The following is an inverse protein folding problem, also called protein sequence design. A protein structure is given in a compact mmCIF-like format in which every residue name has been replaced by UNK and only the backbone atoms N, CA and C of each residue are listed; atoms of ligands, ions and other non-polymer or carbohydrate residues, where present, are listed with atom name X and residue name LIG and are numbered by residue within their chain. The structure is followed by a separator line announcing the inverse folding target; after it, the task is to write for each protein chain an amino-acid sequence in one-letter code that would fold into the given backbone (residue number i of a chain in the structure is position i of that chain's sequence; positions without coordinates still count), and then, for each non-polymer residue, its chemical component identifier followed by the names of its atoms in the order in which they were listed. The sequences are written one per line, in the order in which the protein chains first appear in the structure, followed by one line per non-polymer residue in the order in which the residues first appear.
data_IF_168575421035
#
_entry.id   IF_168575421035
#
_cell.length_a   1.000
_cell.length_b   1.000
_cell.length_c   1.000
_cell.angle_alpha   90.00
_cell.angle_beta   90.00
_cell.angle_gamma   90.00
#
_symmetry.space_group_name_H-M   'P 1'
#
loop_
_entity.id
_entity.type
_entity.pdbx_description
1 polymer ?
#
# COMPACT_ATOMS: atom_id res chain seq x y z
N UNK A 1 16.92 14.34 1.93
CA UNK A 1 17.75 13.09 1.62
C UNK A 1 16.76 12.21 -0.09
N UNK A 2 17.27 11.55 -0.69
CA UNK A 2 16.48 10.83 -1.47
C UNK A 2 15.96 9.12 -1.25
N UNK A 3 14.94 9.21 -0.79
CA UNK A 3 13.97 7.82 -0.38
C UNK A 3 12.94 7.82 -0.99
N UNK A 4 12.99 8.10 -2.12
CA UNK A 4 11.70 7.64 -2.98
C UNK A 4 12.55 7.36 -4.00
N UNK A 5 11.06 6.57 -5.15
CA UNK A 5 11.95 5.36 -5.89
C UNK A 5 12.67 6.19 -7.30
N UNK A 6 13.32 5.88 -8.04
CA UNK A 6 14.10 6.51 -9.18
C UNK A 6 15.13 7.54 -7.79
N UNK A 7 15.64 7.21 -7.07
CA UNK A 7 16.89 8.72 -6.64
C UNK A 7 15.43 10.04 -6.22
N UNK A 8 14.54 9.81 -6.03
CA UNK A 8 13.57 11.13 -5.76
C UNK A 8 13.61 11.56 -4.47
N UNK A 9 13.34 12.44 -4.07
CA UNK A 9 13.54 13.41 -3.13
C UNK A 9 12.91 14.43 -2.75
N UNK A 10 12.50 15.38 -1.23
CA UNK A 10 12.04 16.69 -1.03
C UNK A 10 10.70 16.44 -0.85
N UNK A 11 10.13 17.83 -0.51
CA UNK A 11 8.58 18.11 -0.20
C UNK A 11 7.63 17.64 -1.33
N UNK A 12 8.90 17.97 -2.42
CA UNK A 12 7.57 18.34 -4.03
C UNK A 12 7.54 16.68 -4.47
N UNK A 13 7.63 15.25 -3.97
CA UNK A 13 7.24 14.34 -4.20
C UNK A 13 5.94 13.92 -3.41
N UNK A 14 5.77 14.93 -2.73
CA UNK A 14 4.27 15.24 -1.93
C UNK A 14 3.07 16.13 -2.30
N UNK A 15 3.51 16.43 -3.66
CA UNK A 15 2.76 17.20 -3.95
C UNK A 15 2.46 16.76 -5.41
N UNK A 16 3.43 16.22 -6.17
CA UNK A 16 3.30 15.93 -7.33
C UNK A 16 2.76 15.04 -7.89
N UNK A 17 2.26 14.51 -9.61
CA UNK A 17 1.23 13.19 -10.02
C UNK A 17 1.46 11.91 -9.28
N UNK A 18 2.79 11.63 -8.91
CA UNK A 18 2.42 10.21 -7.82
C UNK A 18 2.04 10.62 -6.75
N UNK A 19 2.15 11.69 -5.88
CA UNK A 19 1.59 11.85 -4.66
C UNK A 19 0.59 11.32 -3.56
N UNK A 20 -0.59 11.13 -4.60
CA UNK A 20 -1.65 9.99 -3.78
C UNK A 20 -1.65 9.10 -3.53
N UNK A 21 -0.31 8.25 -4.44
CA UNK A 21 0.07 6.97 -3.60
C UNK A 21 0.72 6.94 -2.16
N UNK A 22 1.51 8.22 -1.85
CA UNK A 22 2.75 8.45 -0.99
C UNK A 22 1.37 8.65 0.03
N UNK A 23 0.44 9.11 -0.02
CA UNK A 23 -0.17 9.59 1.00
C UNK A 23 -1.49 8.46 1.31
N UNK A 24 -1.56 7.59 0.42
CA UNK A 24 -2.66 6.54 0.76
C UNK A 24 -1.82 5.40 1.41
N UNK A 25 -0.40 5.14 1.21
CA UNK A 25 0.34 4.30 2.07
C UNK A 25 0.16 4.30 3.44
N UNK A 26 0.02 6.14 3.88
CA UNK A 26 -0.21 6.11 5.26
C UNK A 26 -1.94 5.81 6.16
N UNK A 27 -2.77 5.90 5.24
CA UNK A 27 -4.04 5.07 4.91
C UNK A 27 -3.94 3.49 5.15
N UNK A 28 -3.09 2.81 4.01
CA UNK A 28 -2.78 1.54 3.93
C UNK A 28 -2.04 1.25 5.18
N UNK A 29 -0.72 1.53 5.97
CA UNK A 29 -0.58 1.24 7.19
C UNK A 29 -1.62 0.89 8.27
N UNK A 30 -2.69 2.61 8.34
CA UNK A 30 -3.72 2.38 9.87
C UNK A 30 -4.38 1.38 9.52
N UNK A 31 -5.21 1.20 8.16
CA UNK A 31 -6.13 -0.29 7.80
C UNK A 31 -5.56 -1.00 8.32
N UNK A 32 -4.53 -1.91 7.41
CA UNK A 32 -3.73 -3.08 7.42
C UNK A 32 -3.46 -3.15 9.16
N UNK A 33 -3.32 -2.20 9.69
CA UNK A 33 -2.84 -2.69 11.41
C UNK A 33 -4.34 -2.70 12.21
N UNK A 34 -5.10 -2.61 11.95
CA UNK A 34 -6.42 -2.38 12.54
C UNK A 34 -7.22 -2.91 11.98
N UNK A 35 -7.11 -4.11 11.28
CA UNK A 35 -8.14 -5.66 10.26
C UNK A 35 -7.04 -6.71 10.77
N UNK A 36 -5.31 -6.13 11.06
CA UNK A 36 -4.61 -7.81 11.36
C UNK A 36 -3.76 -7.59 12.89
N UNK A 37 -4.10 -8.61 12.96
CA UNK A 37 -3.27 -9.18 14.52
C UNK A 37 -3.00 -9.97 14.69
N UNK A 38 -2.38 -10.58 15.76
CA UNK A 38 -1.40 -11.86 16.08
C UNK A 38 -2.15 -13.29 15.71
N UNK A 39 -3.17 -13.27 15.88
CA UNK A 39 -4.67 -14.32 15.83
C UNK A 39 -4.96 -14.22 14.13
N UNK A 40 -4.56 -13.15 13.37
CA UNK A 40 -5.17 -13.58 11.96
C UNK A 40 -4.43 -14.23 11.28
N UNK A 41 -5.06 -15.40 10.63
CA UNK A 41 -4.73 -16.19 9.38
C UNK A 41 -4.35 -15.30 8.05
N UNK A 42 -3.48 -16.20 7.53
CA UNK A 42 -3.18 -15.60 6.01
C UNK A 42 -3.89 -15.23 5.11
N UNK A 43 -5.36 -15.36 5.19
CA UNK A 43 -6.36 -15.06 3.82
C UNK A 43 -7.16 -13.79 4.68
N UNK A 44 -7.00 -13.94 6.17
CA UNK A 44 -7.03 -11.95 6.89
C UNK A 44 -6.44 -11.35 6.64
N UNK A 45 -5.04 -11.28 6.44
CA UNK A 45 -4.16 -11.08 6.54
C UNK A 45 -3.83 -10.81 4.96
N UNK A 46 -3.99 -11.71 4.15
CA UNK A 46 -4.18 -11.34 2.51
C UNK A 46 -5.26 -9.82 1.69
N UNK A 47 -6.70 -10.35 2.45
CA UNK A 47 -7.64 -9.43 2.34
C UNK A 47 -7.67 -8.29 3.01
N UNK A 48 -6.63 -7.97 4.07
CA UNK A 48 -6.53 -6.64 4.32
C UNK A 48 -5.68 -5.80 3.75
N UNK A 49 -4.10 -6.32 3.59
CA UNK A 49 -3.55 -5.77 2.60
C UNK A 49 -3.99 -5.41 1.15
N UNK A 50 -4.79 -6.25 0.89
CA UNK A 50 -5.35 -5.87 -0.71
C UNK A 50 -6.63 -5.12 -0.47
N UNK A 51 -7.03 -4.93 0.19
CA UNK A 51 -8.23 -3.64 0.30
C UNK A 51 -7.01 -2.26 0.74
N UNK A 52 -6.07 -2.28 1.73
CA UNK A 52 -5.22 -1.17 1.45
C UNK A 52 -4.58 -1.03 0.29
N UNK A 53 -4.44 -1.80 -1.03
CA UNK A 53 -3.80 -2.08 -1.74
C UNK A 53 -4.45 -1.13 -2.72
N UNK A 54 -5.47 -1.47 -3.00
CA UNK A 54 -6.66 -1.23 -3.81
C UNK A 54 -7.13 0.74 -2.89
N UNK A 55 -7.23 1.03 -2.06
CA UNK A 55 -6.96 2.65 -1.53
C UNK A 55 -5.77 2.91 -2.22
N UNK A 56 -4.58 2.36 -2.10
CA UNK A 56 -2.96 3.17 -2.58
C UNK A 56 -3.40 3.74 -4.20
N UNK A 57 -4.19 2.73 -4.81
CA UNK A 57 -4.83 2.67 -6.04
C UNK A 57 -5.91 3.96 -6.44
N UNK A 58 -6.25 4.12 -5.77
CA UNK A 58 -7.74 5.16 -5.44
C UNK A 58 -6.70 6.61 -5.46
N UNK A 59 -6.35 6.69 -4.36
CA UNK A 59 -5.27 8.19 -4.37
C UNK A 59 -4.46 8.15 -5.27
N UNK A 60 -3.72 7.06 -5.66
CA UNK A 60 -2.67 7.21 -7.21
C UNK A 60 -3.41 7.72 -8.76
N UNK A 61 -4.37 7.41 -9.03
CA UNK A 61 -5.78 7.63 -10.28
C UNK A 61 -5.77 9.08 -9.94
N UNK A 62 -6.49 9.33 -8.70
CA UNK A 62 -6.97 10.47 -8.21
C UNK A 62 -5.78 11.93 -8.55
N UNK A 63 -4.56 11.32 -7.95
CA UNK A 63 -3.40 12.40 -8.66
C UNK A 63 -2.99 12.07 -9.65
N UNK A 64 -3.15 11.02 -10.43
CA UNK A 64 -2.77 11.04 -11.99
C UNK A 64 -3.10 11.83 -12.76
N UNK A 65 -4.96 11.89 -12.07
CA UNK A 65 -6.08 12.68 -12.80
C UNK A 65 -5.47 14.19 -13.03
N UNK A 66 -5.74 14.40 -11.04
CA UNK A 66 -6.09 15.63 -10.72
C UNK A 66 -4.62 16.76 -11.29
N UNK A 67 -3.53 15.69 -11.13
CA UNK A 67 -2.06 16.88 -10.78
C UNK A 67 -1.14 16.72 -11.88
N UNK A 68 -1.29 15.87 -13.30
CA UNK A 68 -0.59 15.38 -13.81
C UNK A 68 -1.69 15.98 -15.27
N UNK A 69 -3.36 15.85 -15.08
CA UNK A 69 -4.06 15.81 -16.32
C UNK A 69 -3.97 15.17 -16.84
N UNK A 70 -3.94 13.57 -16.76
CA UNK A 70 -4.51 12.16 -17.53
C UNK A 70 -5.60 11.87 -17.17
N UNK A 71 -6.30 11.44 -18.46
CA UNK A 71 -7.46 11.27 -18.74
C UNK A 71 -7.90 10.05 -17.99
N UNK A 72 -9.20 9.60 -17.26
CA UNK A 72 -8.88 8.80 -16.02
C UNK A 72 -8.77 7.21 -16.85
N UNK A 73 -8.78 6.70 -18.58
CA UNK A 73 -8.82 5.68 -18.97
C UNK A 73 -6.86 5.68 -18.91
N UNK A 74 -6.81 6.61 -19.23
CA UNK A 74 -5.27 6.54 -18.80
C UNK A 74 -4.11 6.55 -17.90
N UNK A 75 -4.86 7.32 -16.37
CA UNK A 75 -4.42 6.85 -15.57
C UNK A 75 -4.65 5.45 -14.34
N UNK A 76 -5.84 4.65 -14.98
CA UNK A 76 -5.66 3.46 -15.16
C UNK A 76 -4.88 2.36 -15.22
N UNK A 77 -4.36 2.71 -17.17
CA UNK A 77 -3.75 2.15 -17.89
C UNK A 77 -2.16 2.18 -17.15
N UNK A 78 -1.98 3.03 -16.61
CA UNK A 78 -0.55 3.82 -16.31
C UNK A 78 -0.29 3.18 -15.07
N UNK A 79 -1.01 3.43 -13.94
CA UNK A 79 -1.71 4.04 -13.10
C UNK A 79 -1.37 2.37 -11.73
N UNK A 80 -2.46 1.56 -12.65
CA UNK A 80 -3.16 0.51 -11.75
C UNK A 80 -2.44 -0.88 -12.60
N UNK A 81 -2.70 -1.14 -14.10
CA UNK A 81 -2.47 -2.14 -14.83
C UNK A 81 -1.07 -2.92 -14.32
N UNK A 82 -0.07 -2.08 -14.64
CA UNK A 82 1.19 -2.68 -14.35
C UNK A 82 1.54 -3.11 -13.18
N UNK A 83 0.93 -2.87 -12.56
CA UNK A 83 1.16 -3.19 -11.01
C UNK A 83 0.66 -4.24 -10.61
N UNK A 84 -0.56 -4.63 -11.09
CA UNK A 84 -1.56 -6.20 -10.86
C UNK A 84 -0.94 -7.16 -10.39
N UNK A 85 0.11 -7.51 -11.47
CA UNK A 85 0.30 -8.56 -11.18
C UNK A 85 1.65 -9.01 -10.27
N UNK A 86 2.89 -7.83 -9.62
CA UNK A 86 3.69 -7.66 -8.96
C UNK A 86 3.36 -7.26 -7.58
N UNK A 87 2.01 -6.88 -7.45
CA UNK A 87 1.29 -6.18 -6.20
C UNK A 87 0.52 -7.73 -5.70
N UNK A 88 0.15 -8.43 -6.56
CA UNK A 88 -0.67 -9.71 -6.18
C UNK A 88 0.86 -10.90 -5.53
N UNK A 89 1.57 -10.68 -6.63
CA UNK A 89 3.16 -11.05 -5.82
C UNK A 89 3.54 -10.87 -3.99
N UNK A 90 3.46 -9.49 -3.87
CA UNK A 90 3.86 -8.61 -3.17
C UNK A 90 2.74 -9.54 -1.73
N UNK A 91 1.66 -8.87 -2.22
CA UNK A 91 0.57 -9.45 -1.41
C UNK A 91 0.66 -10.69 -0.87
N UNK A 92 1.04 -11.78 -1.19
CA UNK A 92 0.98 -13.50 -1.45
C UNK A 92 2.17 -13.44 -0.19
N UNK A 93 3.33 -12.72 -0.77
CA UNK A 93 4.78 -12.96 0.23
C UNK A 93 4.59 -12.28 1.72
N UNK A 94 3.43 -11.15 2.00
CA UNK A 94 3.24 -10.31 2.98
C UNK A 94 2.12 -11.46 3.60
N UNK A 95 1.73 -11.97 3.15
CA UNK A 95 0.99 -12.24 4.12
C UNK A 95 1.33 -14.46 4.50
N UNK A 96 1.83 -14.66 4.12
CA UNK A 96 3.13 -16.20 4.38
C UNK A 96 4.15 -15.44 5.27
N UNK A 97 4.90 -14.31 5.15
CA UNK A 97 5.82 -13.67 5.92
C UNK A 97 5.02 -13.29 7.18
N UNK A 98 3.99 -12.15 7.20
CA UNK A 98 3.41 -11.79 7.97
C UNK A 98 3.11 -12.86 9.06
N UNK A 99 2.34 -14.05 8.91
CA UNK A 99 1.53 -14.96 9.44
C UNK A 99 2.85 -15.16 10.70
N UNK A 100 3.66 -15.91 10.58
CA UNK A 100 4.41 -16.50 11.71
C UNK A 100 5.33 -15.12 12.96
N UNK A 101 5.54 -14.16 11.53
CA UNK A 101 5.82 -12.90 12.22
C UNK A 101 5.40 -12.50 13.11
N UNK A 102 3.66 -12.14 13.39
CA UNK A 102 2.82 -12.02 14.05
C UNK A 102 2.38 -12.71 14.92
N UNK A 103 2.60 -13.66 14.75
CA UNK A 103 2.69 -15.22 15.86
C UNK A 103 3.55 -15.13 16.93
N UNK A 104 4.90 -14.61 16.30
CA UNK A 104 6.08 -14.35 17.46
C UNK A 104 6.34 -13.26 18.06
N UNK A 105 5.63 -12.02 17.84
CA UNK A 105 5.87 -10.40 17.81
C UNK A 105 4.44 -10.62 19.25
N UNK A 106 3.31 -11.71 19.14
CA UNK A 106 2.20 -11.46 19.91
C UNK A 106 2.50 -10.69 21.32
N UNK A 107 3.57 -10.88 21.66
CA UNK A 107 3.80 -11.00 23.45
C UNK A 107 4.40 -9.46 23.63
N UNK A 108 4.95 -8.79 22.71
CA UNK A 108 5.05 -7.42 22.64
C UNK A 108 3.98 -6.62 22.25
N UNK A 109 4.41 -5.64 23.71
CA UNK A 109 2.86 -4.47 23.71
C UNK A 109 2.14 -3.71 22.49
N UNK A 110 2.39 -3.35 21.38
CA UNK A 110 1.81 -3.01 20.51
C UNK A 110 1.33 -4.21 19.75
N UNK A 111 1.45 -5.25 19.73
CA UNK A 111 0.66 -6.43 19.08
C UNK A 111 0.10 -7.27 20.46
N UNK A 112 -0.28 -6.81 21.31
CA UNK A 112 -0.72 -7.43 22.49
C UNK A 112 -2.53 -7.26 22.26
N UNK A 113 -3.13 -7.56 20.87
CA UNK A 113 -4.52 -7.26 21.02
C UNK A 113 -5.52 -8.64 21.11
#
# INVERSE_FOLDING_TARGET
LPVFAGGGAGLQALVGPTAGYLWFYLVYSGLTSSLTDSKSGVVKIFLANLLGDALVFVGGILSLHFLAGMPFEKALVVGVFPFIIPDLGKLLAISLISHPLLQRLKNQAYFTN
#
